data_IF_371500037674
#
_entry.id   IF_371500037674
#
_cell.length_a   1.000
_cell.length_b   1.000
_cell.length_c   1.000
_cell.angle_alpha   90.00
_cell.angle_beta   90.00
_cell.angle_gamma   90.00
#
_symmetry.space_group_name_H-M   'P 1'
#
loop_
_entity.id
_entity.type
_entity.pdbx_description
1 polymer ?
#
# COMPACT_ATOMS: atom_id res chain seq x y z
N UNK A 1 24.11 23.15 5.06
CA UNK A 1 24.24 22.10 3.68
C UNK A 1 24.82 23.11 2.54
N UNK A 2 23.53 24.42 2.34
CA UNK A 2 24.44 25.56 1.44
C UNK A 2 25.04 26.22 1.68
N UNK A 3 25.72 26.79 2.24
CA UNK A 3 26.93 27.43 2.94
C UNK A 3 27.63 26.46 2.73
N UNK A 4 28.27 25.47 2.63
CA UNK A 4 29.12 24.27 2.58
C UNK A 4 29.26 24.10 1.30
N UNK A 5 27.94 24.46 0.39
CA UNK A 5 28.58 24.11 -1.16
C UNK A 5 28.07 25.66 -2.21
N UNK A 6 28.38 26.29 -1.31
CA UNK A 6 28.90 27.79 -1.61
C UNK A 6 27.28 28.13 -2.40
N UNK A 7 26.48 28.24 -1.56
CA UNK A 7 24.88 28.73 -2.05
C UNK A 7 24.69 28.67 -3.75
N UNK A 8 25.08 27.17 -4.29
CA UNK A 8 24.76 27.14 -5.87
C UNK A 8 23.36 25.99 -5.98
N UNK A 9 23.45 25.24 -4.92
CA UNK A 9 22.11 24.29 -4.69
C UNK A 9 20.53 25.35 -4.63
N UNK A 10 19.39 25.04 -5.36
CA UNK A 10 18.07 25.57 -5.38
C UNK A 10 17.63 24.42 -3.76
N UNK A 11 17.26 25.15 -2.88
CA UNK A 11 16.24 25.01 -1.81
C UNK A 11 15.08 24.69 -2.18
N UNK A 12 14.45 24.02 -2.09
CA UNK A 12 12.90 23.27 -1.99
C UNK A 12 12.13 23.31 -1.14
N UNK A 13 11.27 23.63 -0.65
CA UNK A 13 10.19 23.36 0.84
C UNK A 13 9.24 22.24 0.24
N UNK A 14 9.20 20.82 0.69
CA UNK A 14 8.45 19.83 0.09
C UNK A 14 7.08 19.73 1.25
N UNK A 15 5.74 19.38 1.18
CA UNK A 15 5.07 19.20 2.10
C UNK A 15 3.88 18.22 1.86
N UNK A 16 3.93 17.40 2.74
CA UNK A 16 3.34 16.10 2.30
C UNK A 16 1.40 15.70 1.81
N UNK A 17 1.97 15.30 0.79
CA UNK A 17 0.73 15.37 -0.26
C UNK A 17 0.74 16.57 -1.46
N UNK A 18 1.71 17.85 -0.70
CA UNK A 18 1.67 18.84 -1.98
C UNK A 18 3.32 18.63 -2.74
N UNK A 19 3.76 17.30 -3.06
CA UNK A 19 4.99 17.93 -3.18
C UNK A 19 5.09 18.50 -4.70
N UNK A 20 6.18 18.70 -4.96
CA UNK A 20 6.72 19.22 -6.50
C UNK A 20 7.09 17.94 -7.07
N UNK A 21 6.54 18.29 -8.67
CA UNK A 21 6.68 17.89 -9.39
C UNK A 21 8.61 17.19 -9.82
N UNK A 22 9.43 17.83 -9.99
CA UNK A 22 10.81 17.33 -9.63
C UNK A 22 10.71 16.42 -8.80
N UNK A 23 10.48 17.11 -7.35
CA UNK A 23 10.40 15.89 -6.27
C UNK A 23 9.94 14.47 -6.67
N UNK A 24 8.75 14.49 -6.55
CA UNK A 24 8.17 13.22 -7.09
C UNK A 24 9.02 12.50 -8.46
N UNK A 25 8.94 13.28 -8.97
CA UNK A 25 10.11 12.42 -10.68
C UNK A 25 11.36 11.59 -9.58
N UNK A 26 11.99 12.47 -8.87
CA UNK A 26 12.95 11.62 -8.01
C UNK A 26 12.54 9.71 -7.33
N UNK A 27 11.55 9.66 -7.49
CA UNK A 27 10.25 8.09 -6.95
C UNK A 27 9.84 7.52 -8.03
N UNK A 28 10.34 7.13 -8.93
CA UNK A 28 9.81 5.87 -9.85
C UNK A 28 8.52 5.14 -9.63
N UNK A 29 8.91 4.64 -8.42
CA UNK A 29 7.66 4.20 -7.90
C UNK A 29 6.51 4.41 -6.88
N UNK A 30 6.76 6.15 -6.99
CA UNK A 30 5.65 6.93 -6.32
C UNK A 30 6.17 6.27 -4.61
N UNK A 31 5.74 7.52 -3.73
CA UNK A 31 5.71 7.76 -2.62
C UNK A 31 5.13 6.94 -1.70
N UNK A 32 5.86 6.40 -0.70
CA UNK A 32 4.68 5.42 0.32
C UNK A 32 5.11 6.48 1.58
N UNK A 33 4.11 6.57 2.40
CA UNK A 33 3.99 7.24 3.60
C UNK A 33 3.81 6.43 4.58
N UNK A 34 4.73 6.30 5.82
CA UNK A 34 4.51 5.37 6.72
C UNK A 34 3.86 6.10 7.83
N UNK A 35 2.97 5.53 8.70
CA UNK A 35 2.53 6.34 10.06
C UNK A 35 3.63 6.34 10.99
N UNK A 36 3.72 7.22 12.13
CA UNK A 36 5.03 7.39 12.83
C UNK A 36 5.81 8.59 12.20
N UNK A 37 7.48 8.16 13.24
CA UNK A 37 8.32 9.44 12.99
C UNK A 37 9.51 8.56 13.67
N UNK A 38 10.50 9.71 14.53
CA UNK A 38 11.11 9.48 15.22
C UNK A 38 11.06 9.73 16.52
N UNK A 39 10.22 10.39 17.40
CA UNK A 39 9.40 10.82 17.86
C UNK A 39 8.82 8.69 18.51
N UNK A 40 8.33 7.81 17.33
CA UNK A 40 7.72 6.47 17.70
C UNK A 40 8.77 5.88 17.65
N UNK A 41 10.14 6.01 17.56
CA UNK A 41 11.34 5.11 17.30
C UNK A 41 11.55 4.34 16.13
N UNK A 42 10.71 5.08 15.35
CA UNK A 42 10.87 4.70 13.35
C UNK A 42 11.99 4.59 13.23
N UNK A 43 13.04 3.62 13.32
CA UNK A 43 14.65 3.75 12.96
C UNK A 43 14.58 3.35 11.18
N UNK A 44 15.36 3.87 10.23
CA UNK A 44 15.11 3.80 8.69
C UNK A 44 15.97 2.60 8.84
N UNK A 45 15.83 1.10 9.22
CA UNK A 45 16.58 -0.38 9.17
C UNK A 45 15.31 -0.99 8.28
N UNK A 46 15.75 -1.63 7.07
CA UNK A 46 15.37 -2.46 6.34
C UNK A 46 14.88 -3.62 7.19
N UNK A 47 13.81 -3.72 8.01
CA UNK A 47 13.33 -4.70 8.79
C UNK A 47 12.03 -4.70 7.80
N UNK A 48 12.62 -6.19 6.99
CA UNK A 48 11.68 -6.97 6.14
C UNK A 48 10.84 -7.69 7.44
N UNK A 49 10.08 -6.60 8.14
CA UNK A 49 9.51 -6.85 9.41
C UNK A 49 8.02 -8.17 9.05
N UNK A 50 8.29 -9.36 9.22
CA UNK A 50 7.86 -10.29 8.93
C UNK A 50 6.39 -10.13 9.83
N UNK A 51 6.02 -9.36 10.77
CA UNK A 51 5.48 -9.63 11.79
C UNK A 51 4.30 -8.25 11.34
N UNK A 52 4.86 -7.20 10.25
CA UNK A 52 3.87 -5.94 10.03
C UNK A 52 2.46 -6.81 9.78
N UNK A 53 1.45 -6.20 10.46
CA UNK A 53 0.09 -5.94 10.17
C UNK A 53 -0.09 -4.55 9.57
N UNK A 54 -0.50 -4.56 8.35
CA UNK A 54 -0.56 -2.77 8.19
C UNK A 54 -1.46 -2.71 6.36
N UNK A 55 -2.41 -1.38 6.84
CA UNK A 55 -3.15 -1.04 5.40
C UNK A 55 -2.95 -0.09 4.82
N UNK A 56 -2.45 -0.34 3.36
CA UNK A 56 -1.81 0.95 2.49
C UNK A 56 -3.16 1.49 1.72
N UNK A 57 -3.42 2.36 1.84
CA UNK A 57 -4.26 3.03 0.74
C UNK A 57 -3.88 3.27 -0.54
N UNK A 58 -3.72 3.25 -1.49
CA UNK A 58 -3.22 3.57 -2.93
C UNK A 58 -3.87 4.62 -3.86
N UNK A 59 -3.73 5.54 -3.74
CA UNK A 59 -4.09 6.70 -4.57
C UNK A 59 -3.27 7.38 -5.66
N UNK A 60 -3.88 7.60 -6.65
CA UNK A 60 -3.08 8.77 -7.32
C UNK A 60 -3.37 8.25 -9.28
N UNK A 61 -3.68 9.30 -9.90
CA UNK A 61 -3.29 8.62 -11.81
C UNK A 61 -2.01 8.82 -12.19
N UNK A 62 -1.27 9.95 -11.66
CA UNK A 62 -0.29 10.26 -12.55
C UNK A 62 0.80 9.98 -11.46
N UNK A 63 0.45 10.44 -10.12
CA UNK A 63 1.79 10.07 -8.72
C UNK A 63 1.20 8.95 -8.05
N UNK A 64 1.47 7.98 -7.77
CA UNK A 64 0.92 6.84 -7.51
C UNK A 64 1.59 6.91 -5.58
N UNK A 65 0.42 7.16 -5.11
CA UNK A 65 1.12 7.50 -3.12
C UNK A 65 0.25 6.24 -2.73
N UNK A 66 0.85 5.61 -1.76
CA UNK A 66 0.05 4.36 -0.71
C UNK A 66 0.96 5.33 0.53
N UNK A 67 -0.75 5.47 1.14
CA UNK A 67 -0.38 6.05 2.39
C UNK A 67 -0.91 5.06 3.41
N UNK A 68 -0.25 4.78 4.64
CA UNK A 68 -0.82 3.70 5.98
C UNK A 68 -1.43 4.78 6.43
N UNK A 69 -3.13 3.68 6.49
CA UNK A 69 -4.65 3.80 7.35
C UNK A 69 -4.65 2.47 8.27
N UNK A 70 -5.48 3.00 9.04
CA UNK A 70 -5.78 1.79 10.04
C UNK A 70 -6.33 0.99 9.34
N UNK A 71 -5.75 -0.60 9.88
CA UNK A 71 -6.43 -1.89 9.54
C UNK A 71 -7.84 -1.91 9.79
N UNK A 72 -8.76 -1.45 9.36
CA UNK A 72 -10.50 -1.53 9.51
C UNK A 72 -10.53 -1.67 8.25
N UNK A 73 -12.03 -2.07 7.84
CA UNK A 73 -13.27 -1.93 7.18
C UNK A 73 -13.53 -0.52 6.84
N UNK A 74 -13.39 0.60 7.90
CA UNK A 74 -13.73 1.79 7.39
C UNK A 74 -12.83 2.60 7.09
N UNK A 75 -11.64 2.38 6.75
CA UNK A 75 -10.71 2.85 6.04
C UNK A 75 -10.49 2.36 4.32
N UNK A 76 -11.57 1.55 3.92
CA UNK A 76 -11.75 1.00 2.87
C UNK A 76 -12.78 1.98 1.63
N UNK A 77 -12.71 1.65 0.70
CA UNK A 77 -13.65 2.60 -0.24
C UNK A 77 -14.23 2.21 -1.92
N UNK A 78 -14.96 1.76 -2.04
CA UNK A 78 -15.40 1.28 -3.73
C UNK A 78 -14.16 1.98 -4.89
N UNK A 79 -13.72 2.89 -5.01
CA UNK A 79 -13.50 3.15 -5.87
C UNK A 79 -11.39 3.38 -5.85
N UNK A 80 -10.81 3.24 -5.05
CA UNK A 80 -9.54 3.29 -5.09
C UNK A 80 -8.76 1.50 -4.57
N UNK A 81 -7.63 1.79 -4.78
CA UNK A 81 -6.86 0.36 -4.15
C UNK A 81 -6.41 -0.13 -3.13
N UNK A 82 -6.20 -0.94 -2.22
CA UNK A 82 -5.35 -1.13 -0.92
C UNK A 82 -4.50 -2.45 -1.09
N UNK A 83 -3.83 -2.14 -0.19
CA UNK A 83 -2.36 -3.31 0.05
C UNK A 83 -2.70 -3.59 1.43
N UNK A 84 -2.74 -4.30 1.87
CA UNK A 84 -3.31 -5.52 3.23
C UNK A 84 -1.69 -6.24 3.05
N UNK A 85 -0.74 -5.66 3.91
CA UNK A 85 0.13 -6.52 4.50
C UNK A 85 0.62 -7.13 5.62
N UNK A 86 0.19 -8.45 5.73
CA UNK A 86 0.49 -9.66 6.85
C UNK A 86 2.04 -9.81 7.26
N UNK A 87 2.92 -9.32 6.72
CA UNK A 87 4.34 -9.66 6.92
C UNK A 87 4.82 -10.65 5.91
N UNK A 88 4.11 -11.95 6.00
CA UNK A 88 4.27 -13.00 5.24
C UNK A 88 3.55 -12.92 3.68
N UNK A 89 2.73 -12.39 4.11
CA UNK A 89 1.96 -12.69 2.97
C UNK A 89 1.66 -11.40 2.54
N UNK A 90 0.95 -10.77 1.17
CA UNK A 90 0.56 -9.82 1.29
C UNK A 90 -0.79 -9.89 0.00
N UNK A 91 -1.50 -8.98 0.18
CA UNK A 91 -2.80 -9.04 -0.68
C UNK A 91 -2.94 -7.74 -1.72
N UNK A 92 -3.25 -7.75 -2.67
CA UNK A 92 -3.71 -6.00 -3.65
C UNK A 92 -4.98 -5.89 -4.34
N UNK A 93 -5.97 -5.23 -3.92
CA UNK A 93 -6.93 -5.09 -4.87
C UNK A 93 -7.85 -4.03 -4.39
N UNK A 94 -8.77 -4.00 -5.12
CA UNK A 94 -10.27 -3.08 -4.51
C UNK A 94 -10.63 -3.90 -3.51
N UNK A 95 -11.64 -3.11 -2.52
CA UNK A 95 -12.15 -4.31 -1.59
C UNK A 95 -12.58 -5.27 -1.99
N UNK A 96 -13.86 -5.30 -3.11
CA UNK A 96 -14.11 -5.99 -3.43
C UNK A 96 -13.23 -7.53 -3.74
N UNK A 97 -12.16 -7.55 -4.16
CA UNK A 97 -11.26 -8.34 -4.53
C UNK A 97 -10.81 -8.65 -3.66
N UNK A 98 -10.54 -7.85 -2.57
CA UNK A 98 -9.89 -8.42 -1.02
C UNK A 98 -11.22 -8.96 -0.60
N UNK A 99 -12.14 -8.42 -0.57
CA UNK A 99 -13.39 -9.39 0.15
C UNK A 99 -13.58 -10.47 -0.05
N UNK A 100 -13.81 -10.71 -1.65
CA UNK A 100 -13.73 -12.53 -2.42
C UNK A 100 -12.46 -13.64 -1.77
N UNK A 101 -11.16 -12.60 -1.87
CA UNK A 101 -9.79 -13.64 -1.63
C UNK A 101 -10.10 -13.42 0.00
N UNK A 102 -10.85 -12.64 0.75
CA UNK A 102 -10.35 -12.95 2.28
C UNK A 102 -11.51 -14.44 2.69
N UNK A 103 -12.58 -14.52 1.72
CA UNK A 103 -13.92 -14.98 2.01
C UNK A 103 -13.41 -16.56 1.12
N UNK A 104 -12.36 -16.48 0.13
CA UNK A 104 -11.71 -17.86 -0.39
C UNK A 104 -10.99 -18.18 0.58
N UNK A 105 -9.97 -17.74 1.23
CA UNK A 105 -9.33 -18.47 2.08
C UNK A 105 -9.47 -18.64 3.76
N UNK A 106 -11.00 -18.42 4.03
CA UNK A 106 -11.70 -18.76 5.03
C UNK A 106 -12.43 -20.05 4.80
N UNK A 107 -12.98 -20.03 3.08
CA UNK A 107 -13.30 -20.93 2.90
C UNK A 107 -12.03 -22.82 2.33
N UNK A 108 -11.21 -22.23 2.42
CA UNK A 108 -9.83 -23.03 2.17
C UNK A 108 -9.41 -23.90 3.44
N UNK A 109 -9.32 -22.84 4.66
CA UNK A 109 -9.09 -23.27 5.74
C UNK A 109 -10.22 -24.37 6.20
N UNK A 110 -9.84 -25.73 6.44
CA UNK A 110 -10.64 -26.46 6.25
C UNK A 110 -11.30 -27.45 7.86
N UNK A 111 -12.18 -26.67 8.57
CA UNK A 111 -12.83 -28.13 8.98
C UNK A 111 -13.89 -28.48 7.73
N UNK A 112 -12.97 -29.26 7.22
CA UNK A 112 -13.48 -30.14 5.91
C UNK A 112 -14.29 -29.70 4.97
N UNK A 113 -13.63 -30.34 4.06
CA UNK A 113 -14.43 -30.55 2.55
C UNK A 113 -13.30 -30.16 1.31
N UNK A 114 -12.65 -31.65 1.05
CA UNK A 114 -12.51 -32.00 -0.43
C UNK A 114 -12.88 -31.64 -1.66
N UNK A 115 -11.67 -31.42 -2.33
CA UNK A 115 -11.14 -31.61 -4.12
C UNK A 115 -12.68 -31.11 -4.57
N UNK A 116 -12.49 -30.32 -5.30
CA UNK A 116 -12.05 -30.33 -7.12
C UNK A 116 -11.87 -29.43 -7.67
N UNK A 117 -10.59 -28.77 -7.88
CA UNK A 117 -10.77 -27.55 -8.84
C UNK A 117 -10.92 -27.75 -10.52
N UNK A 118 -12.17 -27.48 -10.69
CA UNK A 118 -12.33 -27.24 -12.06
C UNK A 118 -12.86 -25.36 -12.70
N UNK A 119 -12.16 -25.20 -13.49
CA UNK A 119 -11.71 -23.54 -13.65
C UNK A 119 -12.87 -23.83 -15.04
N UNK A 120 -14.05 -22.77 -15.04
CA UNK A 120 -13.97 -21.96 -16.17
C UNK A 120 -15.19 -21.37 -15.70
N UNK A 121 -15.38 -19.96 -16.74
CA UNK A 121 -16.31 -19.23 -16.99
C UNK A 121 -17.55 -18.37 -16.13
N UNK A 122 -17.27 -17.11 -15.74
CA UNK A 122 -17.76 -16.29 -15.21
C UNK A 122 -18.79 -15.72 -17.22
N UNK A 123 -20.17 -15.84 -16.88
CA UNK A 123 -20.54 -15.46 -18.39
C UNK A 123 -20.53 -14.12 -18.45
N UNK A 124 -20.33 -13.95 -19.62
CA UNK A 124 -20.54 -12.37 -20.28
C UNK A 124 -21.68 -12.17 -20.55
N UNK A 125 -21.95 -10.87 -20.01
CA UNK A 125 -23.56 -10.10 -20.53
C UNK A 125 -23.49 -9.75 -21.96
N UNK A 126 -24.55 -9.77 -22.88
CA UNK A 126 -24.86 -8.88 -23.60
C UNK A 126 -25.98 -10.04 -24.29
#
# INVERSE_FOLDING_TARGET
MDDYLGGKPVQSRELQGYESTDFVGYFKGGLKYKAGGVASGLNHVLTNDLTAERLLHVKGRRVVRATEVPLSWDSFNKGDCFIIDLGTVSFMGTQQQLWESATSNQMHTPSKITTSAHLAAVPMIH
#
